data_IF_582530226757
#
_entry.id   IF_582530226757
#
_cell.length_a   1.000
_cell.length_b   1.000
_cell.length_c   1.000
_cell.angle_alpha   90.00
_cell.angle_beta   90.00
_cell.angle_gamma   90.00
#
_symmetry.space_group_name_H-M   'P 1'
#
loop_
_entity.id
_entity.type
_entity.pdbx_description
1 polymer ?
#
# COMPACT_ATOMS: atom_id res chain seq x y z
N UNK A 1 -20.98 -28.66 26.26
CA UNK A 1 -20.87 -28.42 27.17
C UNK A 1 -19.80 -28.09 28.29
N UNK A 2 -18.53 -28.44 28.04
CA UNK A 2 -17.89 -27.92 28.45
C UNK A 2 -17.15 -26.54 28.09
N UNK A 3 -17.83 -26.18 26.56
CA UNK A 3 -17.43 -24.88 26.36
C UNK A 3 -18.24 -23.83 27.27
N UNK A 4 -19.46 -24.52 27.44
CA UNK A 4 -20.44 -23.50 27.75
C UNK A 4 -20.24 -23.07 29.18
N UNK A 5 -19.59 -24.53 30.02
CA UNK A 5 -18.69 -23.93 31.54
C UNK A 5 -18.11 -23.34 31.26
N UNK A 6 -16.49 -23.54 30.85
CA UNK A 6 -15.16 -22.60 30.30
C UNK A 6 -15.61 -21.46 29.94
N UNK A 7 -17.06 -21.16 29.25
CA UNK A 7 -17.13 -19.44 28.64
C UNK A 7 -18.36 -18.96 29.77
N UNK A 8 -18.00 -19.37 30.54
CA UNK A 8 -19.12 -18.53 31.94
C UNK A 8 -20.38 -18.98 31.46
N UNK A 9 -20.62 -20.07 30.81
CA UNK A 9 -22.28 -20.12 30.70
C UNK A 9 -22.76 -19.52 29.70
N UNK A 10 -22.06 -18.64 28.86
CA UNK A 10 -22.47 -18.22 27.24
C UNK A 10 -22.65 -19.19 26.55
N UNK A 11 -24.23 -19.24 26.09
CA UNK A 11 -24.59 -19.82 25.18
C UNK A 11 -23.73 -19.45 23.65
N UNK A 12 -23.83 -18.00 23.37
CA UNK A 12 -23.59 -17.68 22.13
C UNK A 12 -21.82 -18.75 22.01
N UNK A 13 -20.93 -18.49 22.62
CA UNK A 13 -19.56 -19.13 22.32
C UNK A 13 -19.84 -20.55 22.52
N UNK A 14 -21.03 -21.28 22.98
CA UNK A 14 -21.23 -22.82 22.98
C UNK A 14 -22.22 -23.23 21.65
N UNK A 15 -22.43 -22.39 21.36
CA UNK A 15 -23.48 -22.67 19.92
C UNK A 15 -22.38 -22.40 18.80
N UNK A 16 -21.42 -21.15 19.15
CA UNK A 16 -20.58 -21.27 17.52
C UNK A 16 -19.15 -22.50 17.55
N UNK A 17 -19.14 -22.93 18.44
CA UNK A 17 -18.11 -23.83 18.83
C UNK A 17 -19.36 -25.30 18.36
N UNK A 18 -20.49 -25.58 19.01
CA UNK A 18 -21.38 -26.33 17.63
C UNK A 18 -21.58 -26.37 16.34
N UNK A 19 -21.74 -25.15 15.60
CA UNK A 19 -21.45 -25.01 14.57
C UNK A 19 -19.92 -24.73 13.94
N UNK A 20 -18.94 -25.34 14.67
CA UNK A 20 -17.99 -25.30 14.01
C UNK A 20 -16.77 -24.03 13.46
N UNK A 21 -17.47 -22.76 14.18
CA UNK A 21 -16.59 -21.74 13.72
C UNK A 21 -15.09 -21.91 14.86
N UNK A 22 -14.59 -21.47 14.14
CA UNK A 22 -13.08 -21.70 14.36
C UNK A 22 -11.93 -22.90 14.56
N UNK A 23 -12.71 -23.87 13.81
CA UNK A 23 -12.09 -25.16 14.12
C UNK A 23 -12.43 -26.19 12.28
N UNK A 24 -13.66 -25.63 12.06
CA UNK A 24 -13.48 -26.01 10.52
C UNK A 24 -13.79 -25.05 9.59
N UNK A 25 -12.57 -25.38 8.54
CA UNK A 25 -12.16 -24.67 7.53
C UNK A 25 -13.48 -24.21 6.53
N UNK A 26 -13.86 -22.84 6.85
CA UNK A 26 -15.11 -22.30 5.43
C UNK A 26 -16.06 -22.13 6.79
N UNK A 27 -16.44 -22.68 7.55
CA UNK A 27 -17.36 -22.12 8.76
C UNK A 27 -17.78 -20.60 8.77
N UNK A 28 -18.77 -20.16 8.20
CA UNK A 28 -19.20 -18.54 8.37
C UNK A 28 -19.45 -18.55 9.68
N UNK A 29 -19.14 -16.87 10.02
CA UNK A 29 -19.03 -16.52 11.14
C UNK A 29 -20.62 -15.86 11.18
N UNK A 30 -21.47 -16.53 11.04
CA UNK A 30 -22.66 -16.09 11.38
C UNK A 30 -23.27 -16.17 12.41
N UNK A 31 -24.18 -15.45 12.94
CA UNK A 31 -24.68 -15.59 13.97
C UNK A 31 -25.60 -16.61 14.13
N UNK A 32 -24.98 -17.02 15.26
CA UNK A 32 -26.05 -18.69 16.06
C UNK A 32 -27.29 -18.33 15.82
N UNK A 33 -28.12 -19.50 15.27
CA UNK A 33 -29.84 -19.47 15.60
C UNK A 33 -29.76 -18.97 17.12
N UNK A 34 -31.69 -18.79 16.95
CA UNK A 34 -32.29 -18.97 18.14
C UNK A 34 -32.62 -20.35 18.92
N UNK A 35 -32.78 -21.30 18.16
CA UNK A 35 -32.52 -22.74 17.80
C UNK A 35 -31.79 -23.22 18.47
N UNK A 36 -30.48 -22.84 17.69
CA UNK A 36 -29.36 -23.51 18.21
C UNK A 36 -28.58 -23.20 20.10
N UNK A 37 -28.97 -21.76 20.21
CA UNK A 37 -28.47 -21.06 21.89
C UNK A 37 -29.59 -22.03 22.40
N UNK A 38 -31.00 -22.04 22.12
CA UNK A 38 -31.72 -23.08 22.84
C UNK A 38 -31.43 -24.53 22.51
N UNK A 39 -30.96 -25.11 22.24
CA UNK A 39 -30.35 -26.55 21.84
C UNK A 39 -29.20 -26.30 23.05
N UNK A 40 -28.32 -25.47 23.06
CA UNK A 40 -27.58 -25.65 24.10
C UNK A 40 -27.76 -25.49 25.29
N UNK A 41 -28.79 -24.44 25.74
CA UNK A 41 -29.54 -23.82 27.00
C UNK A 41 -30.29 -25.27 27.28
N UNK A 42 -31.11 -25.91 26.76
CA UNK A 42 -31.40 -27.38 26.99
C UNK A 42 -30.94 -28.35 27.06
N UNK A 43 -29.89 -28.26 26.61
CA UNK A 43 -28.78 -29.70 26.48
C UNK A 43 -28.18 -29.47 28.53
N UNK A 44 -27.99 -27.95 28.77
CA UNK A 44 -27.71 -28.25 30.20
C UNK A 44 -28.49 -28.12 30.91
N UNK A 45 -29.91 -27.66 30.78
CA UNK A 45 -30.82 -27.86 31.51
C UNK A 45 -31.40 -29.36 31.96
N UNK A 46 -31.61 -30.16 31.16
CA UNK A 46 -31.02 -31.60 31.16
C UNK A 46 -30.41 -32.70 31.70
N UNK A 47 -29.51 -32.05 31.96
CA UNK A 47 -28.34 -32.81 32.53
C UNK A 47 -28.44 -33.43 33.95
N UNK A 48 -27.83 -34.24 34.14
CA UNK A 48 -28.12 -34.87 35.52
C UNK A 48 -27.02 -33.72 36.55
N UNK A 49 -27.21 -33.48 37.79
CA UNK A 49 -27.07 -32.46 38.31
C UNK A 49 -25.51 -33.26 38.73
N UNK A 50 -25.54 -34.27 39.18
CA UNK A 50 -24.18 -34.90 39.60
C UNK A 50 -23.10 -34.71 38.66
N UNK A 51 -23.56 -34.89 37.04
CA UNK A 51 -22.65 -35.04 36.14
C UNK A 51 -22.00 -33.09 35.75
N UNK A 52 -23.10 -32.34 36.25
CA UNK A 52 -22.59 -30.91 36.03
C UNK A 52 -21.37 -30.59 36.85
N UNK A 53 -21.70 -31.28 38.15
CA UNK A 53 -20.94 -30.90 39.34
C UNK A 53 -19.27 -31.45 39.08
N UNK A 54 -19.70 -32.94 38.57
CA UNK A 54 -18.36 -33.85 38.08
C UNK A 54 -17.93 -32.55 36.65
N UNK A 55 -18.22 -32.22 35.44
CA UNK A 55 -18.07 -31.49 34.77
C UNK A 55 -17.20 -29.98 35.08
N UNK A 56 -17.64 -29.42 35.86
CA UNK A 56 -17.14 -28.24 36.70
C UNK A 56 -16.08 -28.33 37.99
N UNK A 57 -16.10 -29.68 38.57
CA UNK A 57 -14.78 -29.34 39.82
C UNK A 57 -14.03 -30.56 38.73
N UNK A 58 -14.51 -31.30 37.99
CA UNK A 58 -12.99 -31.95 37.84
C UNK A 58 -13.48 -33.10 37.12
N UNK A 59 -13.52 -32.05 35.63
CA UNK A 59 -13.70 -32.30 34.52
C UNK A 59 -13.12 -33.59 33.62
N UNK A 60 -12.07 -34.33 34.24
CA UNK A 60 -11.15 -35.60 33.62
C UNK A 60 -12.12 -36.72 34.30
N UNK A 61 -12.81 -36.66 34.85
CA UNK A 61 -13.71 -37.86 35.44
C UNK A 61 -14.13 -38.44 34.29
N UNK A 62 -14.96 -37.40 33.79
CA UNK A 62 -16.18 -37.62 32.64
C UNK A 62 -15.56 -37.24 31.12
N UNK A 63 -14.39 -36.62 30.88
CA UNK A 63 -13.98 -36.72 29.48
C UNK A 63 -12.46 -36.49 29.79
N UNK A 64 -12.32 -36.61 28.32
CA UNK A 64 -10.45 -36.86 28.27
C UNK A 64 -9.61 -35.92 28.03
N UNK A 65 -8.19 -35.89 28.94
CA UNK A 65 -7.43 -34.59 28.90
C UNK A 65 -7.68 -33.70 27.80
N UNK A 66 -7.54 -34.00 26.45
CA UNK A 66 -7.40 -34.08 25.48
C UNK A 66 -8.89 -32.58 24.95
N UNK A 67 -10.01 -33.52 25.40
CA UNK A 67 -11.28 -32.57 25.25
C UNK A 67 -11.13 -31.62 26.15
N UNK A 68 -11.15 -31.47 27.35
CA UNK A 68 -10.31 -30.96 28.62
C UNK A 68 -9.94 -29.48 27.75
N UNK A 69 -8.69 -29.72 27.22
CA UNK A 69 -7.96 -28.53 26.43
C UNK A 69 -8.20 -27.92 25.55
N UNK A 70 -9.04 -29.14 24.34
CA UNK A 70 -9.81 -28.02 23.53
C UNK A 70 -10.39 -27.36 23.85
N UNK A 71 -11.52 -27.79 24.64
CA UNK A 71 -12.93 -26.67 25.12
C UNK A 71 -11.90 -25.68 25.85
N UNK A 72 -10.77 -25.15 26.91
CA UNK A 72 -10.41 -24.14 27.20
C UNK A 72 -9.50 -23.09 26.07
N UNK A 73 -9.20 -23.65 25.27
CA UNK A 73 -8.23 -23.27 23.97
C UNK A 73 -9.57 -22.94 23.39
N UNK A 74 -10.43 -23.36 22.96
CA UNK A 74 -11.68 -22.92 22.16
C UNK A 74 -12.23 -21.77 23.12
N UNK A 75 -12.23 -21.31 23.93
CA UNK A 75 -13.25 -20.14 24.85
C UNK A 75 -12.21 -19.26 25.11
N UNK A 76 -10.77 -19.06 24.97
CA UNK A 76 -9.70 -18.79 25.14
C UNK A 76 -9.76 -17.97 23.34
N UNK A 77 -9.45 -18.68 22.29
CA UNK A 77 -9.08 -17.91 21.38
C UNK A 77 -10.68 -17.25 20.67
N UNK A 78 -11.66 -17.75 20.95
CA UNK A 78 -13.10 -16.82 20.87
C UNK A 78 -13.05 -15.57 21.35
N UNK A 79 -12.69 -15.64 22.95
CA UNK A 79 -12.90 -14.12 23.62
C UNK A 79 -11.46 -13.09 22.37
N UNK A 80 -10.22 -13.98 22.08
CA UNK A 80 -9.32 -13.62 21.33
C UNK A 80 -9.96 -12.76 20.11
N UNK A 81 -10.80 -13.41 19.38
CA UNK A 81 -11.42 -13.11 18.05
C UNK A 81 -12.43 -11.67 18.36
N UNK A 82 -13.11 -11.94 19.80
CA UNK A 82 -13.99 -10.87 19.55
C UNK A 82 -12.92 -9.65 20.01
N UNK A 83 -12.06 -10.00 21.06
CA UNK A 83 -11.13 -8.52 21.34
C UNK A 83 -10.88 -8.03 20.10
N UNK A 84 -10.50 -8.86 19.15
CA UNK A 84 -10.05 -8.55 17.73
C UNK A 84 -11.01 -7.78 17.04
N UNK A 85 -12.66 -8.07 16.76
CA UNK A 85 -13.35 -7.79 16.30
C UNK A 85 -13.37 -6.25 16.89
N UNK A 86 -13.98 -5.58 18.34
CA UNK A 86 -13.78 -4.57 18.85
C UNK A 86 -12.43 -3.68 18.47
N UNK A 87 -11.48 -4.14 18.21
CA UNK A 87 -10.49 -3.46 17.71
C UNK A 87 -10.32 -2.75 16.33
N UNK A 88 -11.30 -3.56 16.12
CA UNK A 88 -11.40 -3.07 14.30
C UNK A 88 -12.40 -2.26 13.90
N UNK A 89 -13.48 -2.46 14.55
CA UNK A 89 -14.75 -1.75 14.85
C UNK A 89 -15.15 -0.89 15.35
N UNK A 90 -14.53 -0.48 16.46
CA UNK A 90 -14.82 0.74 17.80
C UNK A 90 -13.23 1.57 17.22
N UNK A 91 -11.91 1.21 17.36
CA UNK A 91 -10.62 1.63 17.65
C UNK A 91 -10.22 1.79 15.54
N UNK A 92 -10.09 1.07 15.43
CA UNK A 92 -9.71 0.80 13.91
C UNK A 92 -8.53 0.76 13.52
N UNK A 93 -7.70 0.30 14.95
CA UNK A 93 -6.40 0.27 15.23
C UNK A 93 -5.95 -1.28 15.06
N UNK A 94 -4.46 -2.00 14.70
CA UNK A 94 -3.76 -3.67 14.58
C UNK A 94 -3.25 -3.54 16.15
N UNK A 95 -3.99 -4.18 16.72
CA UNK A 95 -3.33 -4.59 18.19
C UNK A 95 -1.99 -5.25 17.77
N UNK A 96 -0.89 -5.04 18.80
CA UNK A 96 0.26 -5.58 19.25
C UNK A 96 0.49 -6.56 19.43
N UNK A 97 1.93 -7.28 18.92
CA UNK A 97 1.82 -8.80 19.73
C UNK A 97 1.91 -8.92 21.12
N UNK A 98 2.06 -7.58 21.75
CA UNK A 98 2.44 -7.76 23.30
C UNK A 98 0.77 -7.86 23.59
N UNK A 99 0.15 -6.58 23.25
CA UNK A 99 -1.57 -6.60 23.62
C UNK A 99 -1.80 -8.09 23.46
N UNK A 100 -2.23 -8.50 21.69
CA UNK A 100 -2.40 -9.96 21.62
C UNK A 100 -2.01 -11.28 22.60
N UNK A 101 -0.79 -11.04 23.03
CA UNK A 101 0.00 -11.99 23.93
C UNK A 101 -0.85 -12.10 25.43
N UNK A 102 -1.49 -10.62 26.13
CA UNK A 102 -1.60 -10.39 27.42
C UNK A 102 -2.95 -10.53 27.22
N UNK A 103 -3.64 -10.14 26.36
CA UNK A 103 -5.64 -10.53 25.97
C UNK A 103 -5.41 -12.32 26.14
N UNK A 104 -4.66 -12.83 25.10
CA UNK A 104 -4.98 -14.07 25.21
C UNK A 104 -4.69 -14.83 26.41
N UNK A 105 -3.87 -14.33 27.55
CA UNK A 105 -3.20 -15.11 28.66
C UNK A 105 -4.23 -14.51 29.65
N UNK A 106 -5.13 -13.40 29.33
CA UNK A 106 -5.98 -12.94 30.29
C UNK A 106 -7.46 -13.73 29.86
N UNK A 107 -7.68 -14.33 28.47
CA UNK A 107 -8.75 -14.72 28.43
C UNK A 107 -8.55 -16.57 28.79
N UNK A 108 -7.56 -17.09 29.04
CA UNK A 108 -7.79 -18.50 29.57
C UNK A 108 -9.03 -18.76 30.85
N UNK A 109 -9.85 -19.51 30.43
CA UNK A 109 -11.52 -19.90 31.18
C UNK A 109 -10.43 -19.97 32.69
N UNK A 110 -10.97 -19.12 33.64
CA UNK A 110 -10.63 -19.09 35.36
C UNK A 110 -11.20 -20.48 36.27
N UNK A 111 -12.25 -21.10 34.83
CA UNK A 111 -12.55 -22.42 35.53
C UNK A 111 -12.17 -23.65 35.04
N UNK A 112 -10.73 -23.63 34.16
CA UNK A 112 -10.30 -24.51 33.58
C UNK A 112 -9.01 -25.37 34.74
N UNK A 113 -8.96 -26.67 34.80
CA UNK A 113 -7.98 -26.75 35.61
C UNK A 113 -6.48 -26.66 35.63
N UNK A 114 -5.86 -26.58 36.87
CA UNK A 114 -4.86 -25.87 36.91
C UNK A 114 -3.31 -26.14 35.70
N UNK A 115 -3.40 -27.22 34.93
CA UNK A 115 -2.56 -28.18 34.44
C UNK A 115 -3.45 -27.60 32.72
N UNK A 116 -4.36 -27.54 32.91
CA UNK A 116 -4.88 -27.08 31.36
C UNK A 116 -4.21 -25.32 31.34
N UNK A 117 -4.73 -24.50 32.33
CA UNK A 117 -4.41 -23.28 32.26
C UNK A 117 -2.31 -23.12 32.03
N UNK A 118 -2.03 -23.94 32.69
CA UNK A 118 -0.12 -23.46 32.16
C UNK A 118 0.20 -24.20 31.16
N UNK A 119 -0.97 -25.29 30.82
CA UNK A 119 -0.54 -25.75 28.93
C UNK A 119 -0.87 -24.42 28.18
N UNK A 120 -2.00 -24.29 28.35
CA UNK A 120 -2.05 -22.42 27.45
C UNK A 120 -1.20 -21.32 27.70
N UNK A 121 -1.21 -21.32 28.93
CA UNK A 121 0.19 -20.57 29.19
C UNK A 121 1.34 -20.31 28.24
N UNK A 122 1.50 -21.35 28.30
CA UNK A 122 3.03 -21.56 27.87
C UNK A 122 2.71 -22.00 26.30
N UNK A 123 1.57 -22.17 25.83
CA UNK A 123 0.70 -22.08 24.09
C UNK A 123 1.45 -20.36 23.83
N UNK A 124 0.49 -20.05 24.41
CA UNK A 124 0.58 -18.88 24.31
C UNK A 124 2.12 -17.72 24.31
N UNK A 125 2.47 -17.79 25.26
CA UNK A 125 3.70 -17.16 25.58
C UNK A 125 4.59 -18.14 25.39
N UNK A 126 6.10 -17.09 25.33
CA UNK A 126 7.25 -17.15 24.79
C UNK A 126 8.16 -16.98 24.08
N UNK A 127 8.74 -17.22 23.56
CA UNK A 127 10.03 -16.06 22.39
C UNK A 127 9.32 -15.38 21.52
N UNK A 128 9.44 -14.37 20.67
CA UNK A 128 8.99 -13.90 19.82
C UNK A 128 8.54 -14.29 18.63
N UNK A 129 9.46 -15.32 18.19
CA UNK A 129 9.05 -16.12 17.51
C UNK A 129 8.09 -17.60 17.66
N UNK A 130 7.87 -17.46 19.04
CA UNK A 130 6.76 -19.10 19.50
C UNK A 130 5.56 -17.85 19.24
N UNK A 131 5.22 -16.70 19.87
CA UNK A 131 3.86 -16.10 19.40
C UNK A 131 3.85 -15.82 19.03
N UNK A 132 4.46 -15.14 17.51
CA UNK A 132 3.83 -14.92 16.38
C UNK A 132 3.42 -16.18 15.76
N UNK A 133 4.25 -17.20 15.88
CA UNK A 133 3.56 -18.28 15.60
C UNK A 133 2.19 -18.96 15.90
N UNK A 134 2.11 -18.75 16.83
CA UNK A 134 0.62 -19.12 17.54
C UNK A 134 -0.17 -18.18 17.08
N UNK A 135 -0.18 -17.00 16.97
CA UNK A 135 -0.97 -15.66 16.08
C UNK A 135 -1.23 -15.97 15.21
N UNK A 136 -0.30 -16.36 14.22
CA UNK A 136 -0.72 -16.85 13.02
C UNK A 136 -1.40 -17.82 12.91
N UNK A 137 -1.09 -19.01 13.84
CA UNK A 137 -2.24 -20.08 13.36
C UNK A 137 -3.11 -19.90 14.03
N UNK A 138 -3.47 -18.86 15.18
CA UNK A 138 -5.07 -17.95 15.37
C UNK A 138 -5.71 -17.44 14.17
N UNK A 139 -5.23 -16.61 13.50
CA UNK A 139 -5.45 -15.89 12.76
C UNK A 139 -5.90 -16.78 11.59
N UNK A 140 -5.07 -18.00 11.33
CA UNK A 140 -5.91 -18.38 10.13
C UNK A 140 -6.53 -19.69 10.55
N UNK A 141 -6.95 -20.17 11.83
CA UNK A 141 -8.21 -20.81 11.95
C UNK A 141 -9.33 -20.13 12.19
N UNK A 142 -8.88 -18.71 12.44
CA UNK A 142 -10.49 -17.74 12.90
C UNK A 142 -10.73 -16.92 11.43
N UNK A 143 -9.85 -17.10 10.71
CA UNK A 143 -10.29 -16.26 9.69
C UNK A 143 -10.01 -14.71 10.25
N UNK A 144 -9.43 -14.52 11.00
CA UNK A 144 -8.87 -13.25 12.34
C UNK A 144 -8.47 -12.02 11.48
N UNK A 145 -8.74 -11.16 10.69
CA UNK A 145 -8.06 -10.33 9.89
C UNK A 145 -7.95 -8.32 10.97
N UNK A 146 -6.65 -8.30 10.99
CA UNK A 146 -6.63 -6.63 11.48
C UNK A 146 -7.18 -5.57 10.76
N UNK A 147 -7.92 -4.62 11.46
CA UNK A 147 -7.83 -3.92 10.75
C UNK A 147 -6.81 -2.53 10.76
N UNK A 148 -6.67 -1.79 9.83
CA UNK A 148 -5.72 -1.03 9.20
C UNK A 148 -6.50 0.20 8.67
N UNK A 149 -6.82 1.38 9.71
CA UNK A 149 -6.64 2.21 9.34
C UNK A 149 -5.42 3.05 9.22
N UNK A 150 -4.67 3.47 7.87
CA UNK A 150 -4.09 4.52 7.65
C UNK A 150 -3.58 5.10 8.84
N UNK A 151 -3.36 5.64 9.66
CA UNK A 151 -3.04 6.89 10.34
C UNK A 151 -2.92 8.14 9.06
N UNK A 152 -3.58 8.93 8.65
CA UNK A 152 -3.09 9.94 8.49
C UNK A 152 -2.56 11.30 9.40
N UNK A 153 -0.96 11.00 8.53
CA UNK A 153 -0.27 12.06 9.51
C UNK A 153 -0.74 13.14 8.91
N UNK A 154 -1.84 14.23 9.62
CA UNK A 154 -2.72 15.15 9.12
C UNK A 154 -1.87 15.99 9.35
N UNK A 155 -1.21 16.74 8.34
CA UNK A 155 -0.20 18.37 8.54
C UNK A 155 -2.17 19.07 8.31
N UNK A 156 -2.28 20.00 9.44
CA UNK A 156 -3.14 21.15 9.47
C UNK A 156 -3.44 21.39 8.78
N UNK A 157 -4.46 22.22 8.35
CA UNK A 157 -4.79 22.95 7.21
C UNK A 157 -4.10 24.46 6.87
N UNK A 158 -4.23 24.47 8.58
CA UNK A 158 -2.89 26.19 8.50
C UNK A 158 -1.74 26.01 8.31
N UNK A 159 -0.99 25.28 8.75
CA UNK A 159 0.36 24.75 8.29
C UNK A 159 0.69 24.04 6.91
N UNK A 160 -0.20 23.33 6.45
CA UNK A 160 -0.49 23.41 5.00
C UNK A 160 -0.47 24.36 4.10
N UNK A 161 -1.44 25.67 4.46
CA UNK A 161 -1.66 26.68 3.75
C UNK A 161 -0.29 27.52 3.35
N UNK A 162 0.44 27.63 4.57
CA UNK A 162 1.64 28.41 5.25
C UNK A 162 2.73 27.61 4.08
N UNK A 163 2.74 25.77 4.13
CA UNK A 163 3.88 25.85 3.84
C UNK A 163 3.80 25.94 1.79
N UNK A 164 2.17 25.85 1.60
CA UNK A 164 2.13 25.82 0.17
C UNK A 164 2.36 27.39 -0.33
N UNK A 165 1.59 28.54 0.56
CA UNK A 165 2.21 29.86 0.31
C UNK A 165 3.62 30.22 -0.37
N UNK A 166 4.38 29.61 0.92
CA UNK A 166 6.13 29.97 0.95
C UNK A 166 6.62 28.82 -0.06
N UNK A 167 5.89 28.03 -0.88
CA UNK A 167 6.66 27.61 -2.07
C UNK A 167 5.94 28.03 -3.26
N UNK A 168 4.84 28.44 -3.57
CA UNK A 168 4.20 29.55 -4.53
C UNK A 168 4.77 30.51 -4.52
N UNK A 169 5.56 31.31 -3.64
CA UNK A 169 6.62 32.48 -3.61
C UNK A 169 7.48 31.97 -4.09
N UNK A 170 8.13 31.56 -3.71
CA UNK A 170 9.78 30.86 -4.37
C UNK A 170 9.60 30.79 -6.01
N UNK A 171 8.10 29.81 -6.03
CA UNK A 171 8.00 29.43 -7.88
C UNK A 171 7.59 30.93 -8.48
N UNK A 172 6.99 32.37 -7.58
CA UNK A 172 6.75 33.11 -8.40
C UNK A 172 8.41 34.02 -8.15
N UNK A 173 9.24 33.67 -7.49
CA UNK A 173 10.40 34.08 -7.86
C UNK A 173 11.35 33.95 -8.38
N UNK A 174 11.46 32.95 -9.01
CA UNK A 174 12.00 31.76 -9.84
C UNK A 174 11.33 32.60 -11.20
N UNK A 175 10.12 32.69 -11.25
CA UNK A 175 9.58 33.10 -13.12
C UNK A 175 10.27 34.68 -13.07
N UNK A 176 9.70 35.36 -11.96
CA UNK A 176 9.89 36.78 -12.23
C UNK A 176 11.70 36.90 -12.20
N UNK A 177 12.51 36.01 -12.01
CA UNK A 177 13.86 36.67 -11.94
C UNK A 177 14.68 35.73 -12.86
N UNK A 178 13.86 35.21 -13.84
CA UNK A 178 14.23 34.25 -15.31
C UNK A 178 14.63 35.26 -16.00
N UNK A 179 16.03 34.79 -16.58
CA UNK A 179 15.92 35.90 -17.77
C UNK A 179 15.96 35.66 -19.20
N UNK A 180 15.38 33.61 -19.55
CA UNK A 180 15.17 33.11 -20.23
C UNK A 180 13.79 31.86 -20.04
N UNK A 181 13.01 31.88 -20.79
CA UNK A 181 12.18 31.10 -20.65
C UNK A 181 11.88 30.23 -19.41
N UNK A 182 11.32 29.92 -18.50
CA UNK A 182 10.94 28.80 -17.54
C UNK A 182 10.69 27.50 -17.72
N UNK A 183 11.82 26.54 -17.88
CA UNK A 183 11.47 24.99 -17.88
C UNK A 183 11.19 24.23 -16.98
N UNK A 184 10.27 24.06 -16.38
CA UNK A 184 9.65 23.08 -15.03
C UNK A 184 9.52 21.71 -15.37
N UNK A 185 10.32 20.97 -14.84
CA UNK A 185 10.75 19.44 -14.44
C UNK A 185 10.69 18.86 -13.18
N UNK A 186 9.23 18.40 -13.13
CA UNK A 186 9.44 17.71 -11.83
C UNK A 186 9.80 16.30 -12.50
N UNK A 187 10.28 15.61 -10.68
CA UNK A 187 11.11 14.49 -11.07
C UNK A 187 10.51 13.60 -9.84
N UNK A 188 10.16 12.39 -9.55
CA UNK A 188 9.84 11.58 -8.33
C UNK A 188 9.83 10.36 -8.54
N UNK A 189 9.86 9.76 -7.87
CA UNK A 189 10.13 7.75 -7.97
C UNK A 189 8.69 7.35 -7.39
N UNK A 190 8.37 6.06 -7.76
CA UNK A 190 7.10 5.21 -7.47
C UNK A 190 8.17 3.82 -7.29
N UNK A 191 7.33 3.11 -6.43
CA UNK A 191 7.83 1.69 -6.38
C UNK A 191 7.02 0.95 -7.15
N UNK A 192 7.36 -0.06 -8.27
CA UNK A 192 6.90 -1.39 -8.92
C UNK A 192 6.89 -2.32 -8.42
N UNK A 193 5.74 -2.94 -8.31
CA UNK A 193 5.79 -4.37 -7.94
C UNK A 193 6.06 -5.30 -9.30
N UNK A 194 6.45 -6.44 -8.72
CA UNK A 194 6.93 -7.47 -9.84
C UNK A 194 5.62 -8.23 -10.00
N UNK A 195 4.85 -8.33 -8.78
CA UNK A 195 3.70 -9.54 -8.88
C UNK A 195 2.16 -8.28 -8.68
N UNK A 196 1.39 -7.88 -8.85
CA UNK A 196 0.41 -7.09 -8.26
C UNK A 196 -0.82 -8.31 -7.96
N UNK A 197 -1.07 -8.04 -6.81
CA UNK A 197 -1.51 -8.51 -5.91
C UNK A 197 -3.38 -8.37 -5.98
N UNK A 198 -4.28 -9.24 -5.72
CA UNK A 198 -5.60 -8.59 -5.45
C UNK A 198 -6.09 -7.78 -6.21
N UNK A 199 -6.12 -8.10 -7.87
CA UNK A 199 -6.42 -7.77 -8.98
C UNK A 199 -7.77 -8.31 -9.41
N UNK A 200 -8.37 -7.37 -9.85
CA UNK A 200 -10.40 -8.05 -10.35
C UNK A 200 -9.88 -8.33 -11.72
N UNK A 201 -11.02 -9.97 -11.69
CA UNK A 201 -11.24 -10.62 -13.14
C UNK A 201 -10.53 -11.77 -13.59
N UNK A 202 -9.18 -12.01 -12.53
CA UNK A 202 -8.52 -13.06 -12.64
C UNK A 202 -9.79 -14.51 -12.70
N UNK A 203 -9.63 -15.01 -13.48
CA UNK A 203 -10.63 -16.49 -13.27
C UNK A 203 -9.92 -17.60 -13.09
N UNK A 204 -9.57 -18.29 -11.96
CA UNK A 204 -9.06 -19.96 -11.62
C UNK A 204 -9.37 -20.63 -12.31
N UNK A 205 -9.34 -21.12 -13.18
CA UNK A 205 -10.08 -22.83 -13.39
C UNK A 205 -9.30 -23.89 -12.57
N UNK A 206 -10.00 -24.95 -11.60
CA UNK A 206 -9.30 -25.93 -11.61
C UNK A 206 -10.53 -26.24 -10.15
N UNK A 207 -9.90 -27.65 -9.32
CA UNK A 207 -10.94 -28.70 -9.15
C UNK A 207 -11.64 -28.03 -7.91
N UNK A 208 -12.89 -27.87 -7.55
CA UNK A 208 -13.81 -27.08 -6.57
C UNK A 208 -13.13 -27.56 -5.18
N UNK A 209 -12.41 -28.66 -4.94
CA UNK A 209 -12.01 -28.92 -3.64
C UNK A 209 -10.56 -28.10 -2.82
N UNK A 210 -10.20 -27.17 -3.88
CA UNK A 210 -8.74 -26.32 -3.28
C UNK A 210 -9.12 -24.84 -2.95
N UNK A 211 -8.45 -24.06 -1.90
CA UNK A 211 -8.69 -23.13 -2.01
C UNK A 211 -8.45 -22.61 -3.13
N UNK A 212 -8.56 -21.66 -4.04
CA UNK A 212 -7.49 -21.68 -5.82
C UNK A 212 -7.12 -20.02 -5.07
N UNK A 213 -5.63 -20.11 -5.11
CA UNK A 213 -4.76 -19.27 -5.06
C UNK A 213 -3.94 -18.56 -6.01
N UNK A 214 -3.89 -17.82 -6.91
CA UNK A 214 -2.83 -17.10 -7.95
C UNK A 214 -1.14 -17.60 -6.98
N UNK A 215 -0.67 -18.77 -8.14
CA UNK A 215 0.74 -19.39 -7.90
C UNK A 215 1.28 -18.04 -8.23
N UNK A 216 2.73 -17.42 -7.08
CA UNK A 216 3.44 -16.44 -7.25
C UNK A 216 4.75 -17.13 -6.30
N UNK A 217 5.56 -16.94 -6.76
CA UNK A 217 6.64 -17.00 -5.72
C UNK A 217 6.88 -15.93 -4.70
N UNK A 218 7.21 -16.52 -3.46
CA UNK A 218 7.33 -15.30 -2.53
C UNK A 218 8.71 -14.36 -2.94
N UNK A 219 9.64 -14.76 -3.43
CA UNK A 219 10.26 -13.66 -4.43
C UNK A 219 9.28 -12.48 -5.99
N UNK A 220 8.59 -12.80 -5.82
CA UNK A 220 8.22 -12.59 -7.21
C UNK A 220 7.07 -11.34 -6.70
N UNK A 221 6.22 -11.96 -5.59
CA UNK A 221 5.36 -11.35 -4.16
C UNK A 221 6.12 -9.72 -4.09
N UNK A 222 7.78 -10.41 -3.75
CA UNK A 222 8.52 -9.57 -2.85
C UNK A 222 9.22 -7.84 -3.93
N UNK A 223 9.29 -8.76 -4.95
CA UNK A 223 10.59 -8.00 -6.06
C UNK A 223 9.31 -7.06 -6.34
N UNK A 224 10.69 -5.64 -6.41
CA UNK A 224 9.92 -4.82 -7.17
C UNK A 224 11.50 -3.64 -7.70
N UNK A 225 11.08 -2.54 -8.69
CA UNK A 225 12.19 -1.82 -9.57
C UNK A 225 11.06 -0.07 -9.13
N UNK A 226 12.33 0.38 -8.65
CA UNK A 226 11.70 1.74 -8.50
C UNK A 226 12.04 2.47 -10.08
N UNK A 227 10.34 3.42 -10.15
CA UNK A 227 10.36 4.14 -11.46
C UNK A 227 10.64 5.58 -11.32
N UNK A 228 11.86 6.16 -11.53
CA UNK A 228 12.41 7.29 -11.66
C UNK A 228 11.34 8.24 -12.70
N UNK A 229 10.47 8.66 -12.30
CA UNK A 229 10.26 9.26 -13.73
C UNK A 229 10.01 11.06 -13.50
N UNK A 230 10.30 11.61 -14.96
CA UNK A 230 10.23 12.64 -15.15
C UNK A 230 9.15 13.44 -16.20
N UNK A 231 8.88 14.02 -15.96
CA UNK A 231 7.52 15.62 -16.53
C UNK A 231 8.13 16.91 -16.83
N UNK A 232 7.22 17.32 -17.57
CA UNK A 232 7.20 18.79 -17.54
C UNK A 232 6.38 19.23 -18.13
N UNK A 233 6.07 20.68 -18.30
CA UNK A 233 4.71 21.47 -18.39
C UNK A 233 4.68 21.32 -20.18
N UNK A 234 5.91 21.38 -20.50
CA UNK A 234 6.29 21.65 -22.44
C UNK A 234 5.99 20.58 -23.12
N UNK A 235 5.09 20.07 -23.65
CA UNK A 235 4.72 19.13 -24.60
C UNK A 235 6.05 18.62 -25.57
N UNK A 236 6.60 20.11 -26.31
CA UNK A 236 7.98 19.91 -27.50
C UNK A 236 9.15 19.13 -26.67
N UNK A 237 9.41 19.67 -25.30
CA UNK A 237 10.27 19.15 -24.57
C UNK A 237 10.46 17.37 -23.83
N UNK A 238 8.93 17.46 -23.67
CA UNK A 238 8.64 16.31 -22.71
C UNK A 238 9.08 15.10 -23.31
N UNK A 239 9.09 14.59 -24.82
CA UNK A 239 9.59 13.39 -25.04
C UNK A 239 11.38 13.16 -25.26
N UNK A 240 11.91 14.27 -24.55
CA UNK A 240 13.60 14.25 -24.36
C UNK A 240 13.82 13.81 -22.81
N UNK A 241 12.51 13.52 -22.05
CA UNK A 241 13.46 13.37 -20.58
C UNK A 241 13.38 12.29 -20.33
N UNK A 242 14.17 12.02 -19.24
CA UNK A 242 14.68 10.78 -19.32
C UNK A 242 13.73 9.88 -17.85
N UNK A 243 13.28 8.55 -18.12
CA UNK A 243 12.46 7.59 -17.69
C UNK A 243 13.29 6.36 -16.74
N UNK A 244 13.50 6.67 -15.74
CA UNK A 244 14.65 5.54 -15.17
C UNK A 244 13.79 4.09 -14.64
N UNK A 245 14.42 3.45 -14.95
CA UNK A 245 13.82 2.09 -13.72
C UNK A 245 15.33 1.74 -13.17
N UNK A 246 15.26 2.03 -11.49
CA UNK A 246 16.67 1.38 -10.77
C UNK A 246 15.90 0.21 -10.58
N UNK A 247 16.66 -0.89 -10.91
CA UNK A 247 16.44 -2.32 -10.64
C UNK A 247 17.63 -2.98 -9.55
N UNK A 248 17.25 -3.58 -8.67
CA UNK A 248 18.37 -4.56 -7.87
C UNK A 248 19.40 -5.29 -9.05
N UNK A 249 20.09 -5.85 -8.72
CA UNK A 249 21.53 -6.36 -9.71
C UNK A 249 21.01 -8.08 -9.16
N UNK A 250 20.59 -8.25 -8.41
CA UNK A 250 20.43 -9.55 -8.22
C UNK A 250 18.85 -9.59 -8.71
N UNK A 251 18.02 -8.73 -8.97
CA UNK A 251 16.72 -8.97 -9.96
C UNK A 251 16.55 -8.58 -11.08
N UNK A 252 17.75 -8.56 -11.59
CA UNK A 252 18.03 -7.93 -12.89
C UNK A 252 19.18 -8.43 -13.38
N UNK A 253 19.37 -9.65 -14.20
CA UNK A 253 20.53 -10.13 -14.66
C UNK A 253 20.93 -9.89 -16.10
N UNK A 254 22.04 -9.31 -16.34
CA UNK A 254 22.93 -8.73 -17.18
C UNK A 254 21.89 -9.62 -18.46
N UNK A 255 21.80 -10.68 -18.47
CA UNK A 255 21.61 -11.49 -19.85
C UNK A 255 20.53 -10.86 -19.83
N UNK A 256 19.31 -10.68 -19.22
CA UNK A 256 17.87 -10.15 -19.61
C UNK A 256 17.94 -8.61 -19.72
N UNK A 257 18.77 -7.63 -19.23
CA UNK A 257 18.97 -6.70 -20.07
C UNK A 257 19.23 -6.19 -21.57
N UNK A 258 20.65 -7.25 -21.79
CA UNK A 258 20.94 -7.51 -23.06
C UNK A 258 20.01 -7.77 -23.76
N UNK A 259 18.90 -9.03 -23.55
CA UNK A 259 18.11 -9.33 -24.73
C UNK A 259 17.04 -8.08 -25.06
N UNK A 260 16.27 -7.36 -23.71
CA UNK A 260 15.84 -6.08 -23.94
C UNK A 260 16.42 -5.23 -24.87
N UNK A 261 17.76 -4.67 -24.41
CA UNK A 261 18.27 -4.05 -25.56
C UNK A 261 18.57 -4.20 -27.06
N UNK A 262 18.72 -6.09 -26.98
CA UNK A 262 18.92 -6.18 -28.54
C UNK A 262 17.03 -6.45 -29.28
N UNK A 263 16.38 -6.55 -28.37
CA UNK A 263 15.28 -6.57 -28.86
C UNK A 263 14.55 -5.30 -29.73
N UNK A 264 15.40 -4.17 -29.55
CA UNK A 264 14.75 -2.67 -30.24
C UNK A 264 13.66 -2.16 -29.72
N UNK A 265 13.12 -2.84 -28.62
CA UNK A 265 11.37 -2.26 -27.98
C UNK A 265 11.58 -1.57 -27.27
N UNK A 266 12.58 -0.88 -26.31
CA UNK A 266 13.13 -0.33 -25.53
C UNK A 266 13.10 0.99 -26.37
N UNK A 267 12.33 2.02 -25.77
CA UNK A 267 11.98 3.72 -25.94
C UNK A 267 13.69 4.51 -25.76
N UNK A 268 14.25 5.10 -26.42
CA UNK A 268 15.29 6.24 -26.41
C UNK A 268 15.65 6.61 -25.08
N UNK A 269 14.18 7.17 -24.25
CA UNK A 269 14.17 7.63 -23.29
C UNK A 269 13.98 7.16 -22.07
N UNK A 270 13.79 5.82 -22.28
CA UNK A 270 13.97 4.99 -20.76
C UNK A 270 14.61 4.12 -20.62
N UNK A 271 15.70 4.54 -19.91
CA UNK A 271 16.80 3.60 -19.14
C UNK A 271 16.28 2.51 -17.68
N UNK A 272 17.68 1.43 -17.88
CA UNK A 272 17.28 0.67 -16.89
C UNK A 272 19.18 0.75 -16.20
N UNK A 273 18.58 1.22 -15.03
CA UNK A 273 19.52 1.02 -13.71
C UNK A 273 20.23 -0.25 -13.14
N UNK A 274 21.02 -0.78 -13.38
CA UNK A 274 21.29 -2.22 -12.43
C UNK A 274 22.18 -1.75 -10.90
N UNK A 275 21.67 -1.75 -10.12
CA UNK A 275 22.23 -1.19 -8.66
C UNK A 275 22.35 -1.95 -7.71
N UNK A 276 23.06 -1.94 -6.75
CA UNK A 276 22.89 -2.89 -5.44
C UNK A 276 22.12 -2.81 -4.87
N UNK A 277 21.15 -1.55 -4.63
CA UNK A 277 19.67 -1.48 -4.21
C UNK A 277 18.50 -1.14 -5.33
N UNK A 278 17.46 -0.85 -4.95
CA UNK A 278 16.53 -0.62 -6.10
C UNK A 278 15.76 0.86 -5.26
N UNK A 279 16.87 1.38 -4.35
CA UNK A 279 16.52 2.86 -3.78
C UNK A 279 17.36 3.74 -4.14
N UNK A 280 16.53 5.29 -4.50
CA UNK A 280 17.42 6.78 -4.03
C UNK A 280 18.59 7.01 -3.84
N UNK A 281 19.75 7.36 -4.27
CA UNK A 281 21.06 7.73 -3.41
C UNK A 281 21.24 8.92 -3.99
N UNK A 282 21.99 9.66 -2.86
CA UNK A 282 22.79 11.29 -3.74
C UNK A 282 23.26 10.88 -4.76
N UNK A 283 24.46 9.83 -4.91
CA UNK A 283 25.09 9.31 -6.24
C UNK A 283 24.23 8.90 -7.54
N UNK A 284 22.89 8.42 -7.67
CA UNK A 284 22.06 7.92 -7.95
C UNK A 284 21.36 9.61 -8.61
N UNK A 285 21.33 10.56 -7.68
CA UNK A 285 20.47 11.63 -7.76
C UNK A 285 21.65 12.12 -8.87
N UNK A 286 22.94 12.66 -8.69
CA UNK A 286 23.92 12.90 -9.32
C UNK A 286 23.65 12.42 -10.69
N UNK A 287 24.16 11.26 -10.73
CA UNK A 287 23.91 10.95 -12.23
C UNK A 287 22.78 10.94 -12.76
N UNK A 288 21.10 10.88 -12.29
CA UNK A 288 20.40 11.73 -12.75
C UNK A 288 20.49 13.22 -13.41
N UNK A 289 20.81 14.00 -12.70
CA UNK A 289 20.97 15.39 -13.12
C UNK A 289 21.95 15.05 -14.16
N UNK A 290 22.93 14.39 -14.08
CA UNK A 290 23.64 14.63 -15.54
C UNK A 290 23.09 13.88 -16.91
N UNK A 291 21.94 13.07 -16.49
CA UNK A 291 21.62 12.37 -17.53
C UNK A 291 20.60 13.43 -17.81
N UNK A 292 19.70 14.32 -17.11
CA UNK A 292 18.82 15.45 -17.77
C UNK A 292 19.63 16.42 -18.43
N UNK A 293 20.43 16.68 -17.75
CA UNK A 293 20.94 17.49 -18.94
C UNK A 293 21.32 17.64 -19.59
N UNK A 294 22.49 16.27 -20.13
CA UNK A 294 22.83 15.86 -21.34
C UNK A 294 21.14 15.42 -21.89
N UNK A 295 20.34 15.14 -21.46
CA UNK A 295 19.09 14.88 -22.64
C UNK A 295 18.41 16.54 -22.80
N UNK A 296 18.33 17.12 -22.18
CA UNK A 296 18.01 18.70 -22.64
C UNK A 296 19.00 19.22 -23.77
N UNK A 297 20.04 19.12 -23.61
CA UNK A 297 20.91 19.57 -24.15
C UNK A 297 21.25 20.67 -24.50
N UNK A 298 20.67 21.43 -26.02
CA UNK A 298 20.64 23.08 -26.01
C UNK A 298 19.20 23.59 -25.31
N UNK A 299 18.71 22.60 -24.94
CA UNK A 299 17.59 23.41 -24.11
C UNK A 299 17.94 23.52 -22.30
N UNK A 300 19.24 23.42 -21.93
CA UNK A 300 19.48 24.15 -20.61
C UNK A 300 20.38 25.22 -21.03
N UNK A 301 20.75 25.79 -22.15
CA UNK A 301 21.35 27.21 -22.01
C UNK A 301 20.52 27.90 -22.75
N UNK A 302 19.58 27.91 -23.56
CA UNK A 302 18.37 28.72 -23.81
C UNK A 302 16.92 28.84 -23.01
N UNK A 303 16.85 28.48 -21.40
CA UNK A 303 15.82 28.19 -20.55
C UNK A 303 16.80 27.89 -19.20
N UNK A 304 15.84 28.89 -18.47
CA UNK A 304 16.11 28.35 -17.26
C UNK A 304 15.13 27.24 -16.62
N UNK A 305 16.17 26.09 -16.76
CA UNK A 305 15.54 24.88 -16.16
C UNK A 305 15.86 24.65 -14.17
N UNK A 306 14.14 24.47 -14.37
CA UNK A 306 13.66 24.64 -12.54
C UNK A 306 13.82 22.76 -12.84
N UNK A 307 14.42 22.14 -11.72
CA UNK A 307 14.11 20.36 -11.10
C UNK A 307 13.39 20.83 -9.81
N UNK A 308 11.84 20.43 -10.08
CA UNK A 308 11.39 19.76 -8.67
C UNK A 308 11.32 18.57 -8.04
N UNK A 309 11.65 18.43 -7.02
CA UNK A 309 11.61 17.02 -6.05
C UNK A 309 11.20 17.31 -4.80
N UNK A 310 10.95 16.44 -4.04
CA UNK A 310 10.58 16.10 -3.13
C UNK A 310 11.71 16.58 -1.82
N UNK A 311 11.80 16.88 -0.41
CA UNK A 311 12.83 17.29 0.24
C UNK A 311 13.20 15.74 0.81
N UNK A 312 13.46 14.64 0.45
CA UNK A 312 13.83 13.40 0.67
C UNK A 312 15.36 13.88 1.15
N UNK A 313 16.06 12.92 2.06
CA UNK A 313 17.66 12.98 2.15
C UNK A 313 18.31 12.47 1.12
N UNK A 314 18.27 12.11 0.12
CA UNK A 314 18.88 12.14 -0.99
C UNK A 314 18.86 12.84 -1.97
N UNK A 315 17.93 13.68 -2.12
CA UNK A 315 17.71 14.84 -2.79
C UNK A 315 18.44 16.23 -2.54
N UNK A 316 18.25 16.63 -1.06
CA UNK A 316 18.83 17.73 -0.34
C UNK A 316 20.17 17.84 0.03
N UNK A 317 20.95 16.80 -0.06
CA UNK A 317 22.60 16.54 -0.20
C UNK A 317 23.24 17.78 -0.48
N UNK A 318 23.99 18.74 -0.35
CA UNK A 318 24.90 19.66 -0.37
C UNK A 318 25.56 19.32 -2.11
N UNK A 319 25.90 18.26 -1.89
CA UNK A 319 26.77 17.84 -3.50
C UNK A 319 25.67 17.70 -4.48
N UNK A 320 24.50 17.46 -4.20
CA UNK A 320 23.43 17.63 -5.29
C UNK A 320 23.37 18.80 -5.82
N UNK A 321 22.77 19.51 -4.42
CA UNK A 321 23.20 21.78 -5.29
C UNK A 321 24.41 22.04 -5.48
N UNK A 322 25.41 21.56 -5.46
CA UNK A 322 26.44 21.80 -6.38
C UNK A 322 26.27 21.59 -7.64
N UNK A 323 26.32 20.38 -7.74
CA UNK A 323 26.19 19.17 -9.45
C UNK A 323 25.16 19.60 -9.82
N UNK A 324 23.91 20.49 -9.38
CA UNK A 324 23.01 20.83 -10.39
C UNK A 324 23.03 22.45 -10.57
N UNK A 325 24.14 22.84 -9.74
CA UNK A 325 24.80 24.61 -10.39
C UNK A 325 25.51 24.47 -11.47
N UNK A 326 26.72 22.81 -11.30
CA UNK A 326 27.37 22.86 -12.26
C UNK A 326 26.80 22.43 -13.67
N UNK A 327 25.62 22.30 -14.07
CA UNK A 327 24.54 21.52 -14.87
C UNK A 327 23.59 22.80 -15.54
N UNK A 328 24.35 24.13 -14.83
CA UNK A 328 22.62 25.28 -14.55
C UNK A 328 21.35 25.03 -14.65
N UNK A 329 21.25 23.55 -13.65
CA UNK A 329 20.07 23.17 -13.27
C UNK A 329 19.55 24.23 -12.03
N UNK A 330 18.63 24.82 -11.99
CA UNK A 330 17.88 25.40 -10.78
C UNK A 330 16.91 24.36 -9.66
N UNK A 331 17.45 24.02 -8.67
CA UNK A 331 16.74 22.92 -7.76
C UNK A 331 15.51 23.55 -6.96
N UNK A 332 14.28 23.19 -7.10
CA UNK A 332 13.19 23.86 -6.31
C UNK A 332 12.54 22.42 -5.45
N UNK A 333 12.55 22.68 -3.97
CA UNK A 333 12.08 21.48 -3.42
C UNK A 333 10.39 21.85 -3.15
N UNK A 334 9.76 20.61 -2.94
CA UNK A 334 8.41 20.41 -2.06
C UNK A 334 8.38 20.38 -0.87
N UNK A 335 7.63 21.03 -0.63
CA UNK A 335 7.74 21.23 1.45
C UNK A 335 7.29 19.62 1.32
N UNK A 336 8.36 19.75 2.71
CA UNK A 336 8.56 18.27 3.59
C UNK A 336 6.29 17.65 3.59
N UNK A 337 6.21 16.67 3.58
CA UNK A 337 4.59 15.84 3.60
C UNK A 337 3.56 16.96 2.21
N UNK A 338 4.12 17.40 1.64
CA UNK A 338 2.86 18.29 0.56
C UNK A 338 2.96 17.46 -0.56
N UNK A 339 4.01 16.74 -1.06
CA UNK A 339 4.19 15.92 -2.45
C UNK A 339 2.69 15.43 -3.05
N UNK A 340 1.83 15.25 -2.17
CA UNK A 340 0.23 14.41 -2.16
C UNK A 340 -0.07 15.81 -2.96
N UNK A 341 0.15 17.23 -2.83
CA UNK A 341 -0.72 18.40 -3.14
C UNK A 341 -0.07 19.22 -4.30
N UNK A 342 1.67 19.33 -3.87
CA UNK A 342 2.07 20.41 -4.93
C UNK A 342 3.04 19.30 -5.75
N UNK A 343 3.36 17.99 -5.93
CA UNK A 343 4.13 17.62 -6.50
C UNK A 343 3.32 16.74 -7.83
N UNK A 344 3.64 17.55 -9.21
CA UNK A 344 2.60 16.79 -10.08
C UNK A 344 2.87 15.32 -10.90
N UNK A 345 4.03 14.63 -10.00
CA UNK A 345 4.24 13.03 -10.17
C UNK A 345 2.88 12.53 -9.54
N UNK A 346 2.74 12.66 -8.25
CA UNK A 346 2.23 12.22 -7.16
C UNK A 346 0.25 12.66 -7.55
N UNK A 347 0.27 13.62 -7.77
CA UNK A 347 -1.06 14.24 -8.22
C UNK A 347 -1.52 13.53 -9.28
N UNK A 348 -0.64 13.54 -10.25
CA UNK A 348 -0.98 13.39 -11.74
C UNK A 348 -0.98 12.06 -12.34
N UNK A 349 0.85 11.76 -12.37
CA UNK A 349 1.28 10.97 -13.09
C UNK A 349 1.52 9.13 -12.81
N UNK A 350 1.51 9.23 -11.36
CA UNK A 350 1.71 7.80 -10.59
C UNK A 350 0.49 7.05 -10.86
N UNK A 351 -0.48 7.72 -10.32
CA UNK A 351 -1.94 7.16 -10.61
C UNK A 351 -2.81 6.87 -12.08
N UNK A 352 -2.22 7.55 -12.93
CA UNK A 352 -2.40 6.73 -14.17
C UNK A 352 -1.26 5.89 -14.78
N UNK A 353 -0.17 6.45 -14.19
CA UNK A 353 0.68 4.79 -14.71
C UNK A 353 0.59 3.79 -14.37
N UNK A 354 -0.06 3.47 -12.97
CA UNK A 354 -0.32 2.65 -12.20
C UNK A 354 -1.35 2.11 -12.20
N UNK A 355 -2.57 2.67 -12.87
CA UNK A 355 -3.67 1.77 -13.63
C UNK A 355 -3.40 1.64 -15.22
N UNK A 356 -2.68 2.16 -16.12
CA UNK A 356 -2.07 1.56 -17.02
C UNK A 356 -1.18 0.35 -17.11
N UNK A 357 0.10 0.47 -15.90
CA UNK A 357 0.92 -0.89 -15.18
C UNK A 357 -0.23 -2.25 -15.10
N UNK A 358 -1.39 -1.98 -14.26
CA UNK A 358 -2.19 -3.01 -13.84
C UNK A 358 -3.07 -3.21 -14.97
N UNK A 359 -3.29 -2.86 -16.03
CA UNK A 359 -4.19 -3.44 -17.35
C UNK A 359 -3.31 -3.93 -18.35
N UNK A 360 -2.20 -3.13 -18.35
CA UNK A 360 -1.15 -4.07 -19.39
C UNK A 360 -0.44 -5.47 -18.83
N UNK A 361 -0.60 -5.67 -17.75
CA UNK A 361 -0.07 -6.37 -16.80
C UNK A 361 -1.10 -7.44 -16.71
N UNK A 362 -2.11 -7.01 -16.48
CA UNK A 362 -3.17 -8.35 -16.63
C UNK A 362 -3.59 -8.87 -18.49
N UNK A 363 -3.56 -7.55 -19.08
CA UNK A 363 -3.67 -8.41 -20.24
C UNK A 363 -2.48 -8.94 -21.16
N UNK A 364 -1.07 -8.88 -20.90
CA UNK A 364 -0.22 -9.57 -20.80
C UNK A 364 -0.58 -11.15 -20.45
N UNK A 365 -0.72 -10.90 -19.11
CA UNK A 365 -0.51 -11.96 -18.19
C UNK A 365 -1.82 -13.33 -18.79
N UNK A 366 -2.98 -12.65 -19.26
CA UNK A 366 -4.08 -13.33 -19.30
C UNK A 366 -3.61 -14.08 -20.96
N UNK A 367 -2.29 -13.94 -22.00
CA UNK A 367 -2.03 -14.40 -22.69
C UNK A 367 -0.98 -15.41 -22.77
N UNK A 368 0.04 -14.89 -21.61
CA UNK A 368 0.81 -16.37 -21.50
C UNK A 368 0.46 -17.80 -21.03
N UNK A 369 1.50 -18.75 -21.30
CA UNK A 369 1.35 -20.02 -20.61
C UNK A 369 1.38 -20.25 -19.65
N UNK A 370 0.04 -20.79 -18.67
CA UNK A 370 -0.41 -20.64 -17.53
C UNK A 370 -0.15 -19.57 -16.52
N UNK A 371 -0.25 -18.37 -17.10
CA UNK A 371 -0.50 -16.83 -16.62
C UNK A 371 1.09 -16.31 -15.96
N UNK A 372 2.08 -16.90 -16.28
CA UNK A 372 3.19 -16.71 -15.36
C UNK A 372 4.12 -15.85 -16.33
N UNK A 373 4.43 -14.88 -15.76
CA UNK A 373 5.05 -13.50 -16.08
C UNK A 373 6.85 -13.64 -15.94
N UNK A 374 7.26 -13.47 -16.79
CA UNK A 374 8.88 -13.91 -16.56
C UNK A 374 9.20 -12.30 -16.22
N UNK A 375 10.54 -12.16 -15.87
CA UNK A 375 11.17 -10.72 -15.49
C UNK A 375 11.39 -10.13 -16.72
N UNK A 376 11.92 -11.01 -17.75
CA UNK A 376 11.89 -9.86 -19.16
C UNK A 376 10.05 -9.41 -19.59
N UNK A 377 9.60 -10.37 -19.85
CA UNK A 377 7.90 -9.65 -19.75
C UNK A 377 7.66 -8.87 -18.84
N UNK A 378 8.04 -8.76 -17.72
CA UNK A 378 7.93 -7.59 -16.62
C UNK A 378 8.39 -6.05 -16.80
N UNK A 379 9.53 -6.36 -17.27
CA UNK A 379 10.02 -5.13 -17.52
C UNK A 379 9.52 -4.60 -19.17
N UNK A 380 9.15 -5.70 -19.83
CA UNK A 380 8.36 -4.87 -21.07
C UNK A 380 6.95 -4.39 -21.01
N UNK A 381 6.52 -5.15 -19.71
CA UNK A 381 5.16 -4.41 -19.28
C UNK A 381 4.99 -2.92 -18.69
N UNK A 382 6.29 -2.67 -17.64
CA UNK A 382 6.96 -1.17 -17.23
C UNK A 382 6.87 -0.89 -18.82
N UNK A 383 7.67 -1.03 -19.66
CA UNK A 383 8.06 0.43 -20.56
C UNK A 383 6.97 0.02 -21.23
N UNK A 384 5.71 -1.16 -21.59
CA UNK A 384 4.78 -0.29 -22.23
C UNK A 384 3.49 0.43 -21.76
N UNK A 385 3.56 0.16 -20.09
CA UNK A 385 2.60 0.87 -19.65
C UNK A 385 3.28 2.53 -19.18
N UNK A 386 4.28 2.81 -19.59
CA UNK A 386 5.36 4.27 -19.45
C UNK A 386 5.12 4.78 -21.03
N UNK A 387 4.65 4.10 -22.22
CA UNK A 387 4.72 4.49 -23.69
C UNK A 387 3.28 4.55 -23.50
N UNK A 388 2.03 4.21 -22.69
CA UNK A 388 1.17 4.77 -22.97
C UNK A 388 0.47 5.67 -22.22
N UNK A 389 1.19 6.04 -21.51
CA UNK A 389 1.12 7.07 -20.80
C UNK A 389 2.01 8.59 -20.80
N UNK A 390 2.61 8.85 -20.82
CA UNK A 390 3.88 9.83 -20.84
C UNK A 390 3.39 10.81 -22.30
N UNK A 391 3.87 9.84 -23.39
CA UNK A 391 3.72 10.56 -24.50
C UNK A 391 2.64 11.07 -24.98
N UNK A 392 1.34 10.09 -24.38
CA UNK A 392 0.06 10.62 -25.00
C UNK A 392 -0.81 11.89 -23.83
N UNK A 393 0.38 12.30 -23.01
CA UNK A 393 -0.53 13.09 -21.89
C UNK A 393 0.49 14.24 -21.48
N UNK A 394 -0.22 15.14 -21.82
CA UNK A 394 -0.03 16.49 -21.65
C UNK A 394 0.16 17.13 -20.21
N UNK A 395 1.37 17.15 -19.80
CA UNK A 395 1.45 17.69 -18.51
C UNK A 395 1.07 19.48 -17.90
N UNK A 396 0.79 19.74 -19.56
CA UNK A 396 0.79 21.51 -18.69
C UNK A 396 -0.25 21.60 -17.41
N UNK A 397 -1.74 21.01 -17.83
CA UNK A 397 -2.57 21.32 -16.61
C UNK A 397 -2.09 20.85 -15.27
N UNK A 398 -1.44 19.31 -15.35
CA UNK A 398 -0.60 18.83 -14.26
C UNK A 398 -0.25 19.88 -13.64
N UNK A 399 0.72 20.80 -14.10
CA UNK A 399 1.65 22.05 -12.96
C UNK A 399 0.80 23.26 -13.21
N UNK A 400 -0.21 23.84 -13.46
CA UNK A 400 -0.73 25.03 -14.01
C UNK A 400 -1.54 24.61 -13.14
N UNK A 401 -2.81 23.42 -12.52
CA UNK A 401 -3.68 23.53 -11.61
C UNK A 401 -2.85 23.47 -9.85
N UNK A 402 -1.54 23.38 -10.01
CA UNK A 402 -0.85 22.82 -8.51
C UNK A 402 -0.12 24.37 -8.33
N UNK A 403 -0.21 25.65 -9.42
CA UNK A 403 -0.04 26.63 -9.26
C UNK A 403 1.45 27.21 -9.92
N UNK A 404 1.87 26.01 -10.60
CA UNK A 404 3.48 26.07 -10.75
C UNK A 404 4.13 27.25 -11.94
N UNK A 405 3.06 27.62 -12.58
CA UNK A 405 3.33 27.79 -13.74
C UNK A 405 3.67 29.74 -13.65
N UNK A 406 3.88 30.27 -12.59
CA UNK A 406 4.13 31.71 -12.58
C UNK A 406 3.13 32.56 -11.75
N UNK A 407 1.86 31.79 -11.75
CA UNK A 407 1.13 32.18 -10.96
C UNK A 407 0.40 31.24 -10.72
N UNK A 408 -0.95 31.96 -9.52
CA UNK A 408 -1.80 30.84 -8.82
C UNK A 408 -3.42 30.62 -9.44
N UNK A 409 -3.44 31.73 -10.02
CA UNK A 409 -4.68 32.02 -10.62
C UNK A 409 -5.41 30.73 -11.27
N UNK A 410 -5.07 29.63 -11.57
CA UNK A 410 -5.55 28.42 -12.56
C UNK A 410 -5.36 27.34 -11.56
N UNK A 411 -5.19 27.27 -9.87
CA UNK A 411 -5.46 26.17 -9.04
C UNK A 411 -6.70 25.91 -8.81
N UNK A 412 -6.54 24.78 -9.19
CA UNK A 412 -7.70 23.78 -9.21
C UNK A 412 -8.18 24.01 -7.70
N UNK A 413 -9.49 23.90 -7.74
CA UNK A 413 -10.82 24.08 -6.47
C UNK A 413 -10.54 22.89 -5.72
N UNK A 414 -10.39 21.91 -6.16
CA UNK A 414 -9.88 20.44 -4.99
C UNK A 414 -8.61 21.02 -4.44
N UNK A 415 -7.11 21.47 -4.99
CA UNK A 415 -6.34 21.81 -4.26
C UNK A 415 -6.50 23.47 -3.33
N UNK A 416 -7.43 24.44 -3.74
CA UNK A 416 -7.65 25.54 -2.91
C UNK A 416 -8.52 24.66 -1.69
N UNK A 417 -9.47 23.81 -1.78
CA UNK A 417 -9.98 23.33 -0.82
C UNK A 417 -9.13 22.54 0.39
N UNK A 418 -8.55 21.94 -0.15
CA UNK A 418 -6.94 21.35 0.51
C UNK A 418 -6.97 22.40 1.48
N UNK A 419 -6.51 23.34 0.90
CA UNK A 419 -5.37 24.81 1.38
C UNK A 419 -6.15 25.70 1.93
N UNK A 420 -7.48 25.44 2.37
CA UNK A 420 -9.01 26.20 2.77
C UNK A 420 -8.53 27.69 2.04
N UNK A 421 -8.40 27.47 0.71
CA UNK A 421 -8.64 28.97 0.27
C UNK A 421 -10.10 28.98 -0.10
N UNK A 422 -10.28 30.24 0.01
CA UNK A 422 -11.65 30.91 -1.08
C UNK A 422 -11.31 30.82 -2.29
N UNK A 423 -12.36 30.06 -3.52
CA UNK A 423 -12.14 29.48 -4.61
C UNK A 423 -12.83 30.83 -4.93
N UNK A 424 -12.76 31.76 -5.68
CA UNK A 424 -13.14 33.02 -5.83
C UNK A 424 -13.70 32.28 -7.15
N UNK A 425 -15.49 32.32 -7.40
CA UNK A 425 -15.54 32.06 -9.29
C UNK A 425 -15.55 32.81 -10.09
N UNK A 426 -14.88 32.67 -10.90
CA UNK A 426 -14.53 33.78 -11.80
C UNK A 426 -15.16 33.10 -13.08
N UNK A 427 -16.31 33.72 -13.50
CA UNK A 427 -17.46 33.30 -14.14
C UNK A 427 -16.99 32.62 -15.41
N UNK A 428 -16.97 31.92 -16.09
CA UNK A 428 -16.20 31.38 -16.97
C UNK A 428 -16.99 32.52 -18.21
N UNK A 429 -16.87 33.43 -18.79
CA UNK A 429 -17.25 34.17 -19.99
C UNK A 429 -17.15 33.07 -21.08
N UNK A 430 -18.11 32.43 -21.58
CA UNK A 430 -18.57 32.10 -22.71
C UNK A 430 -18.14 33.15 -23.82
N UNK A 431 -17.28 32.89 -24.36
CA UNK A 431 -16.59 33.47 -25.51
C UNK A 431 -17.15 32.58 -26.84
N UNK A 432 -18.09 32.87 -27.68
CA UNK A 432 -19.13 32.04 -28.44
C UNK A 432 -20.10 32.45 -28.78
N UNK A 433 -20.75 33.31 -28.29
CA UNK A 433 -22.31 34.08 -29.22
C UNK A 433 -22.03 35.49 -29.48
N UNK A 434 -21.47 35.95 -30.74
CA UNK A 434 -21.16 37.10 -31.48
C UNK A 434 -20.62 36.65 -32.72
N UNK A 435 -20.95 36.70 -33.84
CA UNK A 435 -22.78 37.31 -34.17
C UNK A 435 -22.68 37.12 -35.86
N UNK A 436 -23.72 36.71 -36.89
CA UNK A 436 -23.35 37.29 -38.29
C UNK A 436 -25.10 37.60 -38.38
N UNK A 437 -25.31 38.89 -39.16
CA UNK A 437 -26.52 39.39 -39.23
C UNK A 437 -27.42 39.05 -39.72
#
# INVERSE_FOLDING_TARGET
>A
MLVYIFSGHCSDTAADFASGRGWRPGASAAAATEEQLAAVEWAYIRMPTSVLVDLELEPFKMVGQRDVYCAAQYVLEHRLVAYVEVQNTEHGVAPSRAQMVDVALTSIPATAPLCVKERLGVLVHGTPRKERKYLAAFRRRWNARYGYLRAEDGIDVAERRQKATVFHQWMNAIWRGAAAPVLVVNMDETSVVRHPTGLWGTVLKGPACKPRREQATLADRRGSVSFLASICHDSAVHGKLPQILLANEHQVSLRVLGRLQASGTLPANIYIWREKSGWTTHAIMRRYLTLLARCLGETVAERTVVVLVDVNRAHIDHSILLHARRLSLRMCFVPAKMTRWLQPADTALFSRFKAAFRRTWREQKARLPMGIVTQEEWLRIICAAIGAVLPTTTWHAAFDSLGLLGNQGSMSETLCQELGLEVTRTAKRCAGCAGVP
#
